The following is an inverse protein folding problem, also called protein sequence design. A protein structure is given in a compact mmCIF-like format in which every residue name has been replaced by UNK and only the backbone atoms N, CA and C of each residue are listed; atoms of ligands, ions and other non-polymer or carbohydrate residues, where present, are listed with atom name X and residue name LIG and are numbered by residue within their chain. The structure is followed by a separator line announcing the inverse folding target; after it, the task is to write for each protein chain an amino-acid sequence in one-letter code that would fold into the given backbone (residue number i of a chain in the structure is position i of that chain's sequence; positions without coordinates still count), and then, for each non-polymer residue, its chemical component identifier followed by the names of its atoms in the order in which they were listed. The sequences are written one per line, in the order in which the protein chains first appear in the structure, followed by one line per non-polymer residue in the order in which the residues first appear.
data_IF_701911870596
#
_entry.id   IF_701911870596
#
_cell.length_a   1.000
_cell.length_b   1.000
_cell.length_c   1.000
_cell.angle_alpha   90.00
_cell.angle_beta   90.00
_cell.angle_gamma   90.00
#
_symmetry.space_group_name_H-M   'P 1'
#
loop_
_entity.id
_entity.type
_entity.pdbx_description
1 polymer ?
#
# COMPACT_ATOMS: atom_id res chain seq x y z
N UNK A 1 -1.42 -1.11 -19.60
CA UNK A 1 -1.51 -1.42 -19.05
C UNK A 1 -1.26 -1.79 -18.99
N UNK A 2 -0.94 -2.41 -18.72
CA UNK A 2 -0.77 -3.00 -18.59
C UNK A 2 -0.35 -3.39 -17.18
N UNK A 3 0.16 -3.10 -16.85
CA UNK A 3 0.88 -3.18 -16.02
C UNK A 3 0.43 -4.13 -14.57
N UNK A 4 -0.50 -4.05 -14.76
CA UNK A 4 -1.52 -4.94 -13.52
C UNK A 4 -1.77 -6.30 -13.10
N UNK A 5 -0.89 -6.77 -14.68
CA UNK A 5 -1.21 -8.38 -14.49
C UNK A 5 -0.33 -9.00 -13.62
N UNK A 6 -1.41 -9.92 -12.57
CA UNK A 6 -0.64 -11.03 -12.48
C UNK A 6 -0.34 -12.25 -12.76
N UNK A 7 0.62 -12.70 -12.62
CA UNK A 7 0.64 -14.17 -12.88
C UNK A 7 0.37 -14.69 -11.81
N UNK A 8 -0.46 -15.87 -11.99
CA UNK A 8 -1.35 -16.61 -11.12
C UNK A 8 -0.28 -17.39 -10.22
N UNK A 9 0.93 -17.59 -10.26
CA UNK A 9 1.81 -18.06 -9.57
C UNK A 9 2.43 -17.73 -8.57
N UNK A 10 3.29 -18.40 -7.67
CA UNK A 10 3.82 -17.91 -7.18
C UNK A 10 4.46 -16.49 -6.83
N UNK A 11 5.71 -16.07 -6.53
CA UNK A 11 5.85 -14.56 -5.95
C UNK A 11 5.98 -14.12 -7.86
N UNK A 12 5.89 -13.17 -7.71
CA UNK A 12 6.05 -12.07 -8.71
C UNK A 12 6.42 -10.91 -8.11
N UNK A 13 6.71 -10.10 -8.53
CA UNK A 13 7.42 -8.89 -8.21
C UNK A 13 7.72 -7.41 -9.50
N UNK A 14 7.20 -6.59 -8.87
CA UNK A 14 6.80 -5.51 -9.80
C UNK A 14 7.45 -3.91 -9.70
N UNK A 15 7.63 -3.43 -10.02
CA UNK A 15 8.11 -1.78 -9.24
C UNK A 15 7.41 -0.57 -10.04
N UNK A 16 6.49 -0.05 -9.71
CA UNK A 16 6.15 1.29 -10.37
C UNK A 16 6.67 2.39 -9.82
N UNK A 17 6.25 3.42 -10.93
CA UNK A 17 7.01 4.33 -10.24
C UNK A 17 6.28 5.72 -10.52
N UNK A 18 6.21 6.73 -10.20
CA UNK A 18 5.21 7.77 -10.09
C UNK A 18 5.67 8.45 -11.26
N UNK A 19 4.56 9.07 -12.08
CA UNK A 19 5.52 9.79 -13.43
C UNK A 19 4.78 11.00 -12.96
N UNK A 20 5.57 11.92 -13.23
CA UNK A 20 4.83 13.65 -13.44
C UNK A 20 5.53 14.12 -12.36
N UNK A 21 6.40 13.79 -11.79
CA UNK A 21 7.18 14.52 -11.08
C UNK A 21 7.38 14.04 -9.74
N UNK A 22 6.04 13.29 -9.25
CA UNK A 22 6.16 12.35 -7.80
C UNK A 22 7.22 11.75 -7.00
N UNK A 23 7.43 11.92 -6.05
CA UNK A 23 8.92 11.26 -5.48
C UNK A 23 8.66 9.67 -4.84
N UNK A 24 6.88 9.58 -5.47
CA UNK A 24 6.55 8.21 -4.46
C UNK A 24 7.07 7.12 -5.78
N UNK A 25 7.37 5.71 -5.10
CA UNK A 25 7.58 4.56 -6.02
C UNK A 25 7.27 3.73 -4.97
N UNK A 26 6.99 2.90 -5.92
CA UNK A 26 6.19 1.45 -5.22
C UNK A 26 6.70 0.30 -5.85
N UNK A 27 6.99 -0.68 -4.80
CA UNK A 27 7.69 -2.06 -5.40
C UNK A 27 6.59 -3.36 -5.32
N UNK A 28 6.19 -3.83 -6.13
CA UNK A 28 4.86 -4.79 -5.62
C UNK A 28 4.95 -6.31 -5.75
N UNK A 29 4.89 -7.02 -4.96
CA UNK A 29 5.25 -8.53 -4.84
C UNK A 29 3.80 -9.10 -4.38
N UNK A 30 3.80 -10.33 -5.66
CA UNK A 30 2.23 -10.93 -4.93
C UNK A 30 2.68 -12.56 -5.09
N UNK A 31 1.83 -12.51 -4.06
CA UNK A 31 2.26 -14.71 -3.71
C UNK A 31 0.66 -15.15 -3.43
N UNK A 32 0.02 -15.83 -4.39
CA UNK A 32 -1.36 -16.51 -3.82
C UNK A 32 -2.10 -15.28 -3.48
N UNK A 33 -2.70 -15.20 -2.57
CA UNK A 33 -3.46 -14.12 -1.86
C UNK A 33 -3.84 -12.52 -1.85
N UNK A 34 -2.17 -12.81 -1.25
CA UNK A 34 -1.61 -11.49 -0.68
C UNK A 34 -0.93 -10.65 -1.80
N UNK A 35 -1.07 -9.35 -1.42
CA UNK A 35 0.06 -8.37 -2.12
C UNK A 35 0.75 -7.71 -1.20
N UNK A 36 1.92 -7.68 -1.83
CA UNK A 36 3.03 -6.76 -0.42
C UNK A 36 2.77 -5.36 -1.26
N UNK A 37 3.30 -4.37 -0.68
CA UNK A 37 3.42 -3.04 -1.34
C UNK A 37 4.49 -2.49 -0.77
N UNK A 38 5.39 -2.06 -1.21
CA UNK A 38 7.06 -1.27 -0.42
C UNK A 38 6.81 -0.15 -1.35
N UNK A 39 5.99 0.77 -0.33
CA UNK A 39 6.04 1.95 -0.64
C UNK A 39 7.28 2.98 -0.19
N UNK A 40 7.94 3.68 -1.37
CA UNK A 40 9.59 4.69 -0.66
C UNK A 40 9.22 5.87 -1.23
N UNK A 41 9.64 7.09 -1.05
CA UNK A 41 9.31 8.13 -1.14
C UNK A 41 8.89 8.98 -0.20
N UNK A 42 7.88 9.85 -0.71
CA UNK A 42 6.77 10.60 -0.36
C UNK A 42 5.30 10.20 -0.27
N UNK A 43 4.59 10.26 0.51
CA UNK A 43 3.10 9.66 -0.05
C UNK A 43 2.54 10.72 0.68
N UNK A 44 2.14 11.95 -0.44
CA UNK A 44 1.43 13.00 0.01
C UNK A 44 0.65 13.08 -1.05
N UNK A 45 -0.46 14.49 -1.11
CA UNK A 45 -1.63 14.71 -1.87
C UNK A 45 -0.82 15.04 -3.26
N UNK A 46 0.66 15.08 -3.73
CA UNK A 46 1.26 14.79 -5.13
C UNK A 46 0.69 13.79 -5.79
N UNK A 47 1.27 12.88 -4.56
CA UNK A 47 1.20 11.16 -5.18
C UNK A 47 0.54 10.21 -4.83
N UNK A 48 -0.75 11.02 -4.21
CA UNK A 48 -1.78 10.16 -3.62
C UNK A 48 -2.81 9.18 -4.41
N UNK A 49 -2.89 10.52 -5.19
CA UNK A 49 -3.81 9.83 -6.38
C UNK A 49 -3.47 8.82 -7.44
N UNK A 50 -1.89 8.86 -7.61
CA UNK A 50 -1.46 7.52 -8.16
C UNK A 50 -1.15 6.66 -7.26
N UNK A 51 -0.59 6.49 -6.19
CA UNK A 51 -0.74 5.25 -5.33
C UNK A 51 -2.16 5.09 -4.90
N UNK A 52 -3.00 5.40 -5.42
CA UNK A 52 -4.68 4.83 -5.10
C UNK A 52 -4.81 4.01 -6.26
N UNK A 53 -4.40 4.87 -7.37
CA UNK A 53 -4.90 4.17 -9.16
C UNK A 53 -4.16 2.71 -8.72
N UNK A 54 -2.56 3.16 -8.74
CA UNK A 54 -1.89 1.79 -8.61
C UNK A 54 -2.42 0.36 -7.76
N UNK A 55 -2.62 0.62 -6.57
CA UNK A 55 -2.80 -0.37 -5.81
C UNK A 55 -4.59 -0.85 -5.96
N UNK A 56 -5.14 0.37 -5.95
CA UNK A 56 -7.02 -0.32 -6.83
C UNK A 56 -7.09 -0.71 -7.81
N UNK A 57 -5.82 -0.64 -9.19
CA UNK A 57 -6.10 -1.94 -9.69
C UNK A 57 -5.60 -3.10 -9.82
N UNK A 58 -4.38 -3.57 -8.76
CA UNK A 58 -3.74 -4.21 -8.18
C UNK A 58 -4.86 -5.05 -7.71
N UNK A 59 -5.88 -4.68 -6.78
CA UNK A 59 -6.48 -5.20 -5.75
C UNK A 59 -8.11 -5.02 -6.10
N UNK A 60 -8.18 -5.13 -7.70
CA UNK A 60 -8.95 -4.92 -7.83
C UNK A 60 -9.92 -6.94 -8.39
N UNK A 61 -8.34 -7.61 -8.79
CA UNK A 61 -8.30 -8.87 -8.16
C UNK A 61 -9.28 -9.21 -6.92
N UNK A 62 -9.88 -9.63 -7.01
CA UNK A 62 -10.63 -10.44 -5.88
C UNK A 62 -10.38 -11.48 -5.02
N UNK A 63 -9.16 -12.30 -5.79
CA UNK A 63 -8.58 -13.21 -4.89
C UNK A 63 -7.36 -12.77 -3.95
N UNK A 64 -7.16 -11.40 -4.05
CA UNK A 64 -6.41 -10.70 -3.06
C UNK A 64 -7.25 -10.22 -1.84
N UNK A 65 -6.62 -10.84 -0.71
CA UNK A 65 -7.10 -10.80 0.17
C UNK A 65 -6.95 -10.34 1.35
N UNK A 66 -5.17 -10.18 1.14
CA UNK A 66 -4.71 -9.61 2.44
C UNK A 66 -3.55 -8.34 1.66
N UNK A 67 -3.61 -7.43 2.23
CA UNK A 67 -2.67 -6.35 1.91
C UNK A 67 -1.96 -6.19 2.46
N UNK A 68 -0.72 -5.90 2.43
CA UNK A 68 0.96 -5.80 3.26
C UNK A 68 1.37 -4.57 2.76
N UNK A 69 1.76 -3.66 3.81
CA UNK A 69 2.23 -2.42 3.29
C UNK A 69 3.33 -2.33 4.10
N UNK A 70 4.43 -2.46 3.52
CA UNK A 70 6.18 -1.90 4.01
C UNK A 70 6.26 -0.61 3.98
N UNK A 71 6.02 0.56 4.95
CA UNK A 71 6.36 1.49 4.54
C UNK A 71 7.89 1.86 5.14
N UNK A 72 8.95 0.74 5.38
CA UNK A 72 10.40 0.99 5.64
C UNK A 72 10.86 2.48 4.71
N UNK A 73 10.90 2.41 3.34
CA UNK A 73 11.49 3.34 2.51
C UNK A 73 10.54 4.62 2.11
N UNK A 74 9.92 4.70 3.28
CA UNK A 74 8.87 5.68 3.40
C UNK A 74 9.24 7.19 4.07
N UNK A 75 9.43 8.61 3.30
CA UNK A 75 10.33 9.37 4.10
C UNK A 75 8.88 10.54 4.63
N UNK A 76 8.18 10.39 4.18
CA UNK A 76 6.85 11.67 4.38
C UNK A 76 5.37 11.05 4.10
N UNK A 77 4.47 11.43 4.96
CA UNK A 77 3.14 11.34 4.67
C UNK A 77 1.87 12.12 5.43
N UNK A 78 1.17 12.62 4.45
CA UNK A 78 0.72 13.47 5.11
C UNK A 78 -1.13 12.55 4.85
N UNK A 79 -1.92 13.76 5.43
CA UNK A 79 -3.57 12.98 5.68
C UNK A 79 -3.81 12.56 4.19
N UNK A 80 -3.27 12.77 3.62
CA UNK A 80 -3.64 12.26 1.84
C UNK A 80 -3.32 10.75 1.53
N UNK A 81 -1.88 11.02 2.40
CA UNK A 81 -1.69 9.26 2.09
C UNK A 81 -1.99 8.25 3.22
N UNK A 82 -2.65 9.09 4.64
CA UNK A 82 -3.69 8.27 4.94
C UNK A 82 -4.76 7.75 4.57
N UNK A 83 -5.22 8.72 3.99
CA UNK A 83 -6.67 8.30 2.59
C UNK A 83 -6.55 7.42 2.22
N UNK A 84 -5.42 7.49 1.33
CA UNK A 84 -4.57 6.09 0.45
C UNK A 84 -4.77 4.65 1.44
N UNK A 85 -4.64 4.95 2.73
CA UNK A 85 -4.30 3.50 3.31
C UNK A 85 -5.73 3.77 3.63
N UNK A 86 -6.06 4.12 4.33
CA UNK A 86 -7.94 3.83 4.43
C UNK A 86 -8.66 3.42 3.70
N UNK A 87 -8.57 3.91 2.54
CA UNK A 87 -9.25 3.48 1.61
C UNK A 87 -9.23 2.17 1.27
N UNK A 88 -7.98 1.89 0.94
CA UNK A 88 -7.85 0.67 0.35
C UNK A 88 -8.23 -0.76 1.56
N UNK A 89 -8.11 -0.49 3.13
CA UNK A 89 -8.19 -0.96 3.99
C UNK A 89 -9.85 -1.17 3.87
N UNK A 90 -10.77 -0.48 3.45
CA UNK A 90 -12.10 -0.83 3.59
C UNK A 90 -12.41 -1.66 2.26
N UNK A 91 -11.33 -1.02 1.45
CA UNK A 91 -11.76 -2.36 -0.23
C UNK A 91 -11.69 -4.22 0.87
N UNK A 92 -10.56 -4.28 1.22
CA UNK A 92 -9.83 -5.52 1.33
C UNK A 92 -10.68 -5.37 2.50
N UNK A 93 -10.71 -4.99 3.48
CA UNK A 93 -12.57 -6.11 4.75
C UNK A 93 -13.48 -6.03 4.19
N UNK A 94 -13.81 -4.75 3.27
CA UNK A 94 -15.24 -5.84 2.69
C UNK A 94 -15.21 -6.71 2.12
N UNK A 95 -13.97 -7.61 1.63
CA UNK A 95 -14.49 -8.78 1.37
C UNK A 95 -13.50 -10.13 2.01
N UNK A 96 -13.80 -9.68 3.22
CA UNK A 96 -13.31 -10.83 4.41
C UNK A 96 -12.11 -10.40 4.92
N UNK A 97 -10.91 -9.62 4.02
CA UNK A 97 -9.39 -9.80 3.75
C UNK A 97 -8.91 -8.76 4.75
N UNK A 98 -7.46 -8.65 5.02
CA UNK A 98 -7.08 -7.44 6.09
C UNK A 98 -5.81 -7.09 5.35
N UNK A 99 -5.62 -6.30 6.20
CA UNK A 99 -4.28 -5.70 5.84
C UNK A 99 -3.20 -5.35 7.07
N UNK A 100 -2.37 -5.50 7.02
CA UNK A 100 -0.92 -5.18 7.81
C UNK A 100 -0.16 -4.15 7.28
N UNK A 101 0.64 -3.48 7.91
CA UNK A 101 1.47 -2.08 8.08
C UNK A 101 2.63 -2.26 9.06
N UNK A 102 3.95 -2.10 8.14
CA UNK A 102 5.39 -1.96 9.11
C UNK A 102 6.28 -1.37 8.68
N UNK A 103 7.02 -1.07 9.51
CA UNK A 103 8.09 -0.27 8.78
C UNK A 103 8.20 1.31 8.52
N UNK A 104 7.17 1.83 9.26
CA UNK A 104 7.37 3.24 9.34
C UNK A 104 8.08 4.14 10.27
N UNK A 105 8.88 4.92 9.45
CA UNK A 105 9.70 5.74 11.00
C UNK A 105 9.24 6.37 11.81
N UNK A 106 10.03 7.12 12.80
CA UNK A 106 8.52 7.88 13.70
C UNK A 106 8.01 8.81 13.30
N UNK A 107 8.12 9.56 12.64
CA UNK A 107 6.88 10.45 12.26
C UNK A 107 5.74 9.88 11.45
N UNK A 108 5.79 9.52 10.50
CA UNK A 108 5.04 8.20 10.25
C UNK A 108 4.11 7.36 11.44
N UNK A 109 4.73 6.79 11.82
CA UNK A 109 4.37 5.89 12.96
C UNK A 109 3.51 6.77 13.81
N UNK A 110 3.64 7.83 14.63
CA UNK A 110 3.03 9.30 15.15
C UNK A 110 1.72 9.19 14.10
N UNK A 111 1.80 9.46 13.13
CA UNK A 111 0.74 9.74 11.98
C UNK A 111 -0.83 8.58 12.23
N UNK A 112 -0.30 7.50 11.94
CA UNK A 112 -0.88 5.83 11.97
C UNK A 112 -1.54 5.95 13.46
N UNK A 113 -0.39 6.00 14.21
CA UNK A 113 -0.90 5.90 15.84
C UNK A 113 -1.89 7.03 16.01
N UNK A 114 -1.91 8.21 15.92
CA UNK A 114 -2.74 9.11 16.16
C UNK A 114 -4.46 9.06 15.34
N UNK A 115 -3.83 8.62 14.32
CA UNK A 115 -5.43 8.07 13.27
C UNK A 115 -6.19 7.00 13.65
N UNK A 116 -5.66 6.44 14.55
CA UNK A 116 -6.18 4.88 15.03
C UNK A 116 -5.97 3.71 13.86
N UNK A 117 -4.99 3.64 13.32
CA UNK A 117 -4.86 3.28 12.20
C UNK A 117 -4.78 1.32 12.63
N UNK A 118 -3.98 1.43 13.39
CA UNK A 118 -3.93 0.16 14.45
C UNK A 118 -4.64 -0.53 15.13
N UNK A 119 -5.96 -0.03 15.46
CA UNK A 119 -7.54 -0.37 15.65
C UNK A 119 -8.08 -1.60 14.30
N UNK A 120 -7.69 -0.56 13.18
CA UNK A 120 -7.99 -1.64 11.99
C UNK A 120 -7.21 -2.45 11.45
N UNK A 121 -5.65 -2.61 11.41
CA UNK A 121 -4.78 -3.26 10.78
C UNK A 121 -4.08 -3.94 11.80
N UNK A 122 -3.30 -5.21 11.31
CA UNK A 122 -2.44 -5.45 11.84
C UNK A 122 -1.31 -4.52 11.74
N UNK A 123 -0.03 -5.34 12.98
CA UNK A 123 1.17 -4.45 12.78
C UNK A 123 2.15 -5.36 12.65
N UNK A 124 3.24 -5.08 11.38
CA UNK A 124 4.00 -6.49 11.10
C UNK A 124 5.16 -5.76 11.07
N UNK A 125 5.86 -6.85 11.31
CA UNK A 125 7.70 -6.37 11.68
C UNK A 125 8.41 -6.65 10.39
N UNK A 126 9.22 -5.21 10.11
CA UNK A 126 9.86 -6.25 8.96
C UNK A 126 11.41 -5.44 9.71
#
# INVERSE_FOLDING_TARGET
MQGAKFAHRKNRGYTYKCKGGSSMQMEIEAAEDRLTARIKGELDHHSAAQARAQLDALIADKRIRELRLDLKGLTFMDSSGLGVILGRYRVIAGRGGKMSIGGANRSIERILRMAGIYALVDRMDI
#
